data_IF_874940099812
#
_entry.id   IF_874940099812
#
_cell.length_a   1.000
_cell.length_b   1.000
_cell.length_c   1.000
_cell.angle_alpha   90.00
_cell.angle_beta   90.00
_cell.angle_gamma   90.00
#
_symmetry.space_group_name_H-M   'P 1'
#
loop_
_entity.id
_entity.type
_entity.pdbx_description
1 polymer ?
#
# COMPACT_ATOMS: atom_id res chain seq x y z
N UNK A 1 39.31 -9.35 1.03
CA UNK A 1 38.13 -9.68 0.65
C UNK A 1 38.07 -11.33 1.06
N UNK A 2 37.16 -12.09 2.17
CA UNK A 2 36.66 -13.15 2.57
C UNK A 2 36.13 -13.59 1.18
N UNK A 3 36.55 -15.29 0.85
CA UNK A 3 36.18 -15.87 -0.23
C UNK A 3 34.15 -16.06 -0.42
N UNK A 4 33.52 -15.53 0.68
CA UNK A 4 32.09 -15.54 1.08
C UNK A 4 31.79 -14.83 0.42
N UNK A 5 32.51 -13.32 -0.12
CA UNK A 5 32.28 -12.26 -0.31
C UNK A 5 32.50 -12.33 -2.27
N UNK A 6 33.01 -13.08 -2.93
CA UNK A 6 33.38 -13.51 -4.54
C UNK A 6 31.94 -12.44 -5.13
N UNK A 7 31.84 -11.46 -5.72
CA UNK A 7 30.92 -10.66 -6.49
C UNK A 7 31.43 -11.13 -7.53
N UNK A 8 32.32 -11.74 -8.32
CA UNK A 8 32.38 -11.72 -9.79
C UNK A 8 31.30 -12.11 -10.49
N UNK A 9 30.50 -12.62 -10.27
CA UNK A 9 29.19 -13.24 -10.72
C UNK A 9 28.38 -12.78 -10.99
N UNK A 10 28.25 -11.66 -10.24
CA UNK A 10 27.30 -9.99 -9.95
C UNK A 10 27.00 -9.57 -11.33
N UNK A 11 25.29 -9.47 -11.71
CA UNK A 11 25.41 -9.35 -12.61
C UNK A 11 24.65 -7.89 -11.91
N UNK A 12 25.13 -6.41 -12.66
CA UNK A 12 24.75 -4.87 -12.18
C UNK A 12 22.69 -4.66 -12.87
N UNK A 13 22.32 -4.89 -11.96
CA UNK A 13 20.69 -3.93 -12.17
C UNK A 13 20.12 -5.64 -12.58
N UNK A 14 20.05 -7.20 -12.07
CA UNK A 14 20.05 -7.94 -12.29
C UNK A 14 18.15 -7.62 -11.87
N UNK A 15 17.55 -6.94 -11.17
CA UNK A 15 16.45 -7.06 -10.73
C UNK A 15 15.61 -5.49 -11.29
N UNK A 16 16.46 -4.62 -11.57
CA UNK A 16 16.25 -3.25 -11.90
C UNK A 16 14.80 -3.19 -12.76
N UNK A 17 14.80 -3.90 -13.39
CA UNK A 17 13.78 -3.73 -14.46
C UNK A 17 12.32 -4.40 -13.89
N UNK A 18 12.32 -5.25 -13.11
CA UNK A 18 11.38 -5.97 -12.30
C UNK A 18 11.06 -4.67 -11.16
N UNK A 19 12.10 -3.67 -10.90
CA UNK A 19 11.56 -2.59 -10.24
C UNK A 19 11.08 -1.40 -10.45
N UNK A 20 11.23 -1.35 -12.03
CA UNK A 20 11.18 -0.33 -12.81
C UNK A 20 9.58 -0.97 -13.28
N UNK A 21 9.07 -1.84 -13.53
CA UNK A 21 7.69 -2.72 -13.92
C UNK A 21 6.55 -2.31 -12.76
N UNK A 22 6.85 -1.84 -11.47
CA UNK A 22 6.14 -1.09 -11.04
C UNK A 22 5.56 -2.43 -10.43
N UNK A 23 6.37 -2.56 -8.85
CA UNK A 23 6.03 -3.00 -7.53
C UNK A 23 5.55 -1.89 -6.83
N UNK A 24 4.07 -2.13 -7.10
CA UNK A 24 3.32 -1.08 -6.26
C UNK A 24 3.52 -1.16 -4.67
N UNK A 25 4.95 -1.12 -4.31
CA UNK A 25 5.23 -0.32 -3.09
C UNK A 25 4.65 1.09 -2.99
N UNK A 26 4.24 1.30 -2.08
CA UNK A 26 3.72 2.36 -1.18
C UNK A 26 4.18 2.83 0.21
N UNK A 27 5.43 3.83 -0.27
CA UNK A 27 6.03 4.27 0.94
C UNK A 27 4.96 4.49 2.38
N UNK A 28 5.38 4.14 3.39
CA UNK A 28 4.17 4.86 4.25
C UNK A 28 5.26 6.53 5.30
N UNK A 29 4.63 7.11 5.48
CA UNK A 29 5.30 7.89 6.86
C UNK A 29 5.82 7.58 8.06
N UNK A 30 6.47 7.70 8.37
CA UNK A 30 7.15 7.30 9.94
C UNK A 30 6.50 7.28 10.98
N UNK A 31 5.57 8.24 11.25
CA UNK A 31 4.52 8.28 11.76
C UNK A 31 3.44 7.08 11.41
N UNK A 32 2.76 6.97 10.14
CA UNK A 32 1.97 6.49 10.00
C UNK A 32 2.53 4.49 10.45
N UNK A 33 3.81 4.30 9.64
CA UNK A 33 4.08 3.25 9.89
C UNK A 33 4.52 2.63 11.27
N UNK A 34 4.97 4.08 12.12
CA UNK A 34 4.99 3.54 13.62
C UNK A 34 3.52 3.26 14.57
N UNK A 35 2.57 3.28 13.42
CA UNK A 35 1.29 2.51 14.18
C UNK A 35 0.89 1.43 13.53
N UNK A 36 1.49 1.12 12.55
CA UNK A 36 1.17 -0.59 11.96
C UNK A 36 2.32 -1.15 12.01
N UNK A 37 1.99 -2.70 12.93
CA UNK A 37 3.03 -3.41 13.16
C UNK A 37 3.95 -4.07 11.59
N UNK A 38 2.70 -4.22 10.65
CA UNK A 38 3.04 -5.18 9.46
C UNK A 38 1.95 -4.25 8.52
N UNK A 39 2.33 -4.89 7.19
CA UNK A 39 1.48 -4.61 6.03
C UNK A 39 0.01 -5.15 5.94
N UNK A 40 -0.13 -6.22 6.65
CA UNK A 40 -1.62 -6.95 6.76
C UNK A 40 -2.57 -6.09 7.58
N UNK A 41 -1.63 -5.61 8.94
CA UNK A 41 -3.13 -4.55 9.39
C UNK A 41 -2.88 -3.20 9.14
N UNK A 42 -2.18 -2.62 7.93
CA UNK A 42 -2.48 -1.55 7.11
C UNK A 42 -3.59 -1.84 6.10
N UNK A 43 -3.56 -3.09 5.39
CA UNK A 43 -4.27 -3.37 4.44
C UNK A 43 -5.84 -3.65 5.03
N UNK A 44 -6.10 -4.34 6.52
CA UNK A 44 -7.38 -4.31 7.16
C UNK A 44 -7.82 -3.19 7.40
N UNK A 45 -7.39 -1.91 7.82
CA UNK A 45 -7.77 -1.01 8.11
C UNK A 45 -8.51 -0.05 6.91
N UNK A 46 -7.20 -0.03 5.78
CA UNK A 46 -7.97 0.45 4.54
C UNK A 46 -9.08 -0.03 4.17
N UNK A 47 -9.33 -1.27 4.32
CA UNK A 47 -10.80 -1.91 3.43
C UNK A 47 -12.05 -1.53 4.20
N UNK A 48 -11.81 -1.56 5.55
CA UNK A 48 -12.42 -1.19 6.44
C UNK A 48 -12.95 0.61 6.55
N UNK A 49 -12.01 1.04 6.36
CA UNK A 49 -12.57 2.60 6.03
C UNK A 49 -13.03 2.59 4.06
N UNK A 50 -12.58 1.91 3.79
CA UNK A 50 -13.38 1.48 2.05
C UNK A 50 -15.09 0.94 2.15
N UNK A 51 -15.15 0.23 3.42
CA UNK A 51 -16.40 -0.32 3.54
C UNK A 51 -17.17 0.35 4.24
N UNK A 52 -16.97 1.46 5.16
CA UNK A 52 -17.58 2.52 5.88
C UNK A 52 -17.92 3.26 4.90
N UNK A 53 -17.18 3.86 3.94
CA UNK A 53 -17.22 4.92 3.20
C UNK A 53 -18.59 4.00 1.86
N UNK A 54 -18.19 3.40 1.39
CA UNK A 54 -18.98 2.75 0.74
C UNK A 54 -20.69 2.62 0.88
N UNK A 55 -21.04 2.35 2.43
CA UNK A 55 -21.84 2.08 2.98
C UNK A 55 -22.39 3.62 3.07
N UNK A 56 -21.94 5.04 3.71
CA UNK A 56 -22.40 6.17 3.88
C UNK A 56 -22.09 6.59 2.19
N UNK A 57 -22.51 6.55 1.33
CA UNK A 57 -22.19 6.47 0.03
C UNK A 57 -23.79 6.26 -0.38
N UNK A 58 -24.19 4.91 0.30
CA UNK A 58 -25.83 4.43 -0.45
C UNK A 58 -26.86 4.89 0.86
N UNK A 59 -26.49 5.62 1.88
CA UNK A 59 -27.03 6.51 3.01
C UNK A 59 -27.10 7.91 2.63
N UNK A 60 -26.67 8.35 1.62
CA UNK A 60 -26.35 10.07 1.48
C UNK A 60 -27.50 10.17 0.00
N UNK A 61 -28.07 9.33 -0.59
CA UNK A 61 -28.62 9.45 -1.68
C UNK A 61 -30.14 9.34 -1.21
N UNK A 62 -30.89 8.60 0.32
CA UNK A 62 -31.53 9.18 0.67
C UNK A 62 -32.87 9.80 1.24
N UNK A 63 -31.92 11.01 1.47
CA UNK A 63 -32.57 11.51 2.32
C UNK A 63 -32.46 13.53 1.57
N UNK A 64 -32.93 13.23 0.35
CA UNK A 64 -33.49 14.78 -0.35
C UNK A 64 -34.75 14.86 -0.36
N UNK A 65 -35.16 15.83 1.14
CA UNK A 65 -37.00 16.09 0.60
C UNK A 65 -37.37 17.18 -0.79
N UNK A 66 -38.19 16.70 -1.21
CA UNK A 66 -38.25 17.28 -2.06
C UNK A 66 -38.31 19.00 -2.49
N UNK A 67 -37.54 19.65 -2.84
CA UNK A 67 -37.59 21.21 -3.16
C UNK A 67 -38.88 21.68 -3.37
N UNK A 68 -39.51 22.65 -2.56
CA UNK A 68 -40.79 23.37 -2.98
C UNK A 68 -40.43 24.42 -3.56
#
# INVERSE_FOLDING_TARGET
MLDEYDFSGGVRGKYATRYKEGTNIVRLDDDVAAMFPNSEKVNEALRTLGQLIQHHTDIGLTEQPPIT
#
